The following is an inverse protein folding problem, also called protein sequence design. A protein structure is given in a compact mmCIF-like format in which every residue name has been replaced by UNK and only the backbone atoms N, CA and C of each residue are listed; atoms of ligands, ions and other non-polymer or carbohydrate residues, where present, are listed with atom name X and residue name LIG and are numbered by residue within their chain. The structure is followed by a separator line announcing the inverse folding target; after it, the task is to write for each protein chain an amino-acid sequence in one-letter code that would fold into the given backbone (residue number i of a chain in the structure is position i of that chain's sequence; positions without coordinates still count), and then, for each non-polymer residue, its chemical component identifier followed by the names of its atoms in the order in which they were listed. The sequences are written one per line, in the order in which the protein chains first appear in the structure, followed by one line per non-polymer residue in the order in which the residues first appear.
data_IF_533467196416
#
_entry.id   IF_533467196416
#
_cell.length_a   1.000
_cell.length_b   1.000
_cell.length_c   1.000
_cell.angle_alpha   90.00
_cell.angle_beta   90.00
_cell.angle_gamma   90.00
#
_symmetry.space_group_name_H-M   'P 1'
#
loop_
_entity.id
_entity.type
_entity.pdbx_description
1 polymer ?
#
# COMPACT_ATOMS: atom_id res chain seq x y z
N UNK A 1 12.17 15.77 -1.68
CA UNK A 1 10.73 15.92 -1.54
C UNK A 1 9.67 15.68 -2.61
N UNK A 2 9.71 16.28 -3.43
CA UNK A 2 8.69 15.72 -5.48
C UNK A 2 9.12 14.61 -5.71
N UNK A 3 9.60 13.81 -5.35
CA UNK A 3 9.87 12.41 -5.66
C UNK A 3 8.67 11.58 -5.00
N UNK A 4 8.70 12.07 -3.61
CA UNK A 4 7.47 11.19 -2.90
C UNK A 4 6.06 11.36 -3.50
N UNK A 5 5.69 12.92 -3.84
CA UNK A 5 4.51 13.49 -3.97
C UNK A 5 4.10 13.29 -5.42
N UNK A 6 4.90 12.51 -6.72
CA UNK A 6 5.07 12.40 -7.81
C UNK A 6 4.43 10.92 -7.41
N UNK A 7 4.86 9.58 -6.86
CA UNK A 7 5.15 8.63 -6.35
C UNK A 7 3.24 8.57 -5.39
N UNK A 8 3.09 9.38 -5.05
CA UNK A 8 1.88 9.15 -4.40
C UNK A 8 0.46 9.73 -5.36
N UNK A 9 1.47 10.83 -6.25
CA UNK A 9 0.60 11.12 -7.68
C UNK A 9 -0.46 10.06 -8.27
N UNK A 10 0.89 8.86 -8.75
CA UNK A 10 1.02 8.19 -9.23
C UNK A 10 0.24 7.06 -8.79
N UNK A 11 0.12 6.59 -7.27
CA UNK A 11 -0.90 5.73 -6.79
C UNK A 11 -2.45 6.12 -6.26
N UNK A 12 -2.46 7.31 -6.82
CA UNK A 12 -3.65 8.27 -6.63
C UNK A 12 -4.67 7.66 -8.32
N UNK A 13 -3.34 8.22 -8.98
CA UNK A 13 -4.13 7.61 -10.50
C UNK A 13 -4.80 6.12 -10.65
N UNK A 14 -3.32 5.29 -10.04
CA UNK A 14 -3.97 3.84 -10.33
C UNK A 14 -5.51 3.56 -9.70
N UNK A 15 -5.48 3.79 -8.07
CA UNK A 15 -6.63 3.56 -7.40
C UNK A 15 -7.85 4.33 -8.80
N UNK A 16 -7.96 5.05 -9.49
CA UNK A 16 -8.89 5.91 -9.92
C UNK A 16 -9.35 4.77 -11.58
N UNK A 17 -7.93 4.34 -11.55
CA UNK A 17 -8.07 3.23 -12.82
C UNK A 17 -8.91 1.83 -12.31
N UNK A 18 -8.65 1.74 -11.21
CA UNK A 18 -9.37 0.58 -10.38
C UNK A 18 -8.33 -0.56 -10.15
N UNK A 19 -6.99 0.02 -10.09
CA UNK A 19 -6.27 -0.81 -9.14
C UNK A 19 -5.84 -0.50 -7.85
N UNK A 20 -6.51 -0.65 -7.07
CA UNK A 20 -6.38 -0.04 -5.40
C UNK A 20 -5.60 -0.72 -4.72
N UNK A 21 -4.59 -1.65 -5.28
CA UNK A 21 -3.93 -2.63 -3.65
C UNK A 21 -2.34 -2.01 -4.19
N UNK A 22 -1.61 -2.06 -3.22
CA UNK A 22 -0.38 -1.13 -3.16
C UNK A 22 0.28 -2.55 -2.67
N UNK A 23 1.19 -3.25 -3.20
CA UNK A 23 2.36 -4.28 -2.67
C UNK A 23 3.71 -3.65 -2.75
N UNK A 24 4.39 -3.88 -1.40
CA UNK A 24 5.78 -3.52 -1.18
C UNK A 24 6.17 -4.37 -0.26
N UNK A 25 7.45 -4.41 -0.11
CA UNK A 25 8.51 -5.22 0.19
C UNK A 25 9.59 -4.68 1.60
N UNK A 26 8.50 -5.17 2.65
CA UNK A 26 8.96 -4.40 4.09
C UNK A 26 7.39 -3.77 3.98
N UNK A 27 7.59 -1.94 4.94
CA UNK A 27 6.82 -1.15 5.42
C UNK A 27 6.82 0.18 4.21
N UNK A 28 5.69 1.20 4.14
CA UNK A 28 5.90 2.13 3.46
C UNK A 28 5.20 2.90 4.51
N UNK A 29 5.60 3.24 5.45
CA UNK A 29 4.76 3.64 6.69
C UNK A 29 3.64 4.65 6.36
N UNK A 30 4.41 5.84 5.75
CA UNK A 30 3.37 7.27 5.24
C UNK A 30 1.67 6.57 4.58
N UNK A 31 2.01 5.77 3.25
CA UNK A 31 0.90 5.43 2.81
C UNK A 31 0.37 4.29 3.38
N UNK A 32 0.51 3.73 4.49
CA UNK A 32 0.04 3.15 5.42
C UNK A 32 -0.49 3.67 6.60
N UNK A 33 0.06 4.92 6.80
CA UNK A 33 -0.80 5.62 7.81
C UNK A 33 -1.72 6.24 7.32
N UNK A 34 -1.81 6.73 6.03
CA UNK A 34 -2.77 7.29 5.17
C UNK A 34 -4.06 6.19 4.91
N UNK A 35 -3.66 5.37 4.47
CA UNK A 35 -4.55 4.58 4.64
C UNK A 35 -5.49 4.05 5.45
N UNK A 36 -4.68 4.44 6.84
CA UNK A 36 -5.56 4.06 8.02
C UNK A 36 -5.90 4.86 8.32
N UNK A 37 -5.98 6.08 8.15
CA UNK A 37 -6.67 6.83 8.05
C UNK A 37 -6.18 8.45 9.26
N UNK A 38 -5.20 7.95 9.63
CA UNK A 38 -4.35 9.17 10.62
C UNK A 38 -4.23 10.33 9.80
N UNK A 39 -4.43 10.78 8.24
CA UNK A 39 -4.01 11.30 7.53
C UNK A 39 -5.13 12.22 6.78
N UNK A 40 -6.08 12.58 7.63
CA UNK A 40 -7.51 13.03 7.14
C UNK A 40 -7.17 14.17 5.63
N UNK A 41 -6.71 14.69 5.66
CA UNK A 41 -6.33 16.17 4.33
C UNK A 41 -5.76 15.04 3.31
N UNK A 42 -5.11 13.86 3.53
CA UNK A 42 -4.81 13.66 2.20
C UNK A 42 -5.48 13.08 1.30
N UNK A 43 -5.11 13.40 -0.08
CA UNK A 43 -6.39 12.47 -1.07
C UNK A 43 -7.31 11.26 -0.93
N UNK A 44 -8.19 11.54 -1.53
CA UNK A 44 -9.31 10.11 -0.94
C UNK A 44 -8.67 8.63 -1.69
N UNK A 45 -7.74 9.00 -2.57
CA UNK A 45 -7.58 8.01 -3.38
C UNK A 45 -6.57 6.93 -2.67
N UNK A 46 -5.91 7.80 -1.87
CA UNK A 46 -4.68 7.60 -1.41
C UNK A 46 -4.98 7.06 0.18
N UNK A 47 -6.30 7.57 0.71
CA UNK A 47 -6.71 6.94 1.86
C UNK A 47 -7.47 5.46 1.43
N UNK A 48 -8.39 5.16 0.54
CA UNK A 48 -8.90 4.10 -0.14
C UNK A 48 -7.86 3.30 -0.91
N UNK A 49 -6.26 3.35 -0.43
CA UNK A 49 -5.68 2.24 -1.15
C UNK A 49 -5.53 0.99 -0.07
N UNK A 50 -5.38 0.09 -0.40
CA UNK A 50 -4.87 -1.03 0.24
C UNK A 50 -3.41 -1.55 -0.13
N UNK A 51 -2.69 -1.22 1.10
CA UNK A 51 -1.63 -1.30 1.35
C UNK A 51 -1.10 -2.18 2.01
N UNK A 52 -0.48 -3.59 1.12
CA UNK A 52 -0.23 -4.86 1.82
C UNK A 52 1.89 -4.63 2.02
N UNK A 53 2.17 -4.54 3.10
CA UNK A 53 3.49 -5.05 3.53
C UNK A 53 3.82 -6.30 3.44
N UNK A 54 4.55 -6.86 2.33
CA UNK A 54 5.80 -7.87 3.01
C UNK A 54 6.74 -8.16 3.70
N UNK A 55 6.58 -9.36 4.40
CA UNK A 55 7.52 -10.15 5.03
C UNK A 55 8.42 -10.93 4.52
N UNK A 56 9.55 -10.54 3.85
CA UNK A 56 10.02 -11.57 2.99
C UNK A 56 10.63 -12.30 3.97
N UNK A 57 10.88 -13.86 4.03
CA UNK A 57 11.49 -14.37 5.10
C UNK A 57 12.24 -15.12 4.55
N UNK A 58 13.91 -15.10 4.11
CA UNK A 58 14.88 -15.77 2.89
C UNK A 58 14.45 -17.31 3.65
N UNK A 59 13.87 -17.97 2.76
CA UNK A 59 14.03 -19.59 2.57
C UNK A 59 15.20 -19.85 1.65
N UNK A 60 16.00 -20.78 1.92
CA UNK A 60 17.21 -21.26 1.07
C UNK A 60 15.55 -22.25 0.47
N UNK A 61 15.89 -22.36 -1.49
CA UNK A 61 15.36 -22.97 -2.51
C UNK A 61 13.52 -23.03 -1.76
N UNK A 62 13.07 -22.08 -1.29
CA UNK A 62 11.62 -22.25 -1.54
C UNK A 62 10.36 -21.50 -0.93
N UNK A 63 9.63 -21.44 -1.78
CA UNK A 63 8.26 -20.54 -2.35
C UNK A 63 7.80 -19.72 -1.13
N UNK A 64 7.80 -18.31 -1.56
CA UNK A 64 7.34 -17.34 -0.74
C UNK A 64 5.78 -17.54 -0.41
N UNK A 65 5.28 -17.32 0.95
CA UNK A 65 3.79 -17.48 1.50
C UNK A 65 3.48 -15.95 1.43
N UNK A 66 2.50 -15.52 0.32
CA UNK A 66 1.70 -14.23 0.95
C UNK A 66 0.76 -13.98 1.54
N UNK A 67 0.54 -14.27 2.81
CA UNK A 67 -0.50 -14.14 3.38
C UNK A 67 -1.02 -12.84 3.30
N UNK A 68 -2.34 -12.79 2.98
CA UNK A 68 -3.37 -11.56 3.45
C UNK A 68 -3.85 -11.39 4.54
N UNK A 69 -3.34 -10.66 5.75
CA UNK A 69 -4.79 -10.71 6.71
C UNK A 69 -6.09 -10.07 6.08
N UNK A 70 -7.08 -11.31 6.30
CA UNK A 70 -7.94 -10.83 5.79
C UNK A 70 -8.66 -9.26 6.48
N UNK A 71 -8.54 -8.40 5.74
CA UNK A 71 -8.89 -6.82 5.91
C UNK A 71 -10.09 -7.15 5.13
N UNK A 72 -11.35 -7.17 5.76
CA UNK A 72 -13.24 -7.60 5.62
C UNK A 72 -13.16 -6.14 4.63
N UNK A 73 -13.49 -6.28 3.29
CA UNK A 73 -14.12 -4.54 2.86
C UNK A 73 -15.54 -4.80 3.72
N UNK A 74 -15.80 -3.95 4.30
CA UNK A 74 -17.14 -3.63 4.28
C UNK A 74 -17.74 -2.57 3.45
#
# INVERSE_FOLDING_TARGET
MDYFLEEFAVFACLQQQGLPVFVYPGSFSTLSEIAGGLHPGAPRELQDLIVVSLRLKGRGRGSAIIDFPALFVN
#
